data_IF_876920735010
#
_entry.id   IF_876920735010
#
_cell.length_a   1.000
_cell.length_b   1.000
_cell.length_c   1.000
_cell.angle_alpha   90.00
_cell.angle_beta   90.00
_cell.angle_gamma   90.00
#
_symmetry.space_group_name_H-M   'P 1'
#
loop_
_entity.id
_entity.type
_entity.pdbx_description
1 polymer ?
#
# COMPACT_ATOMS: atom_id res chain seq x y z
N UNK A 1 52.07 34.72 -2.86
CA UNK A 1 52.05 34.54 -4.77
C UNK A 1 50.65 34.29 -5.19
N UNK A 2 49.75 35.00 -5.51
CA UNK A 2 48.83 35.27 -6.98
C UNK A 2 48.50 33.74 -7.40
N UNK A 3 47.04 33.57 -7.21
CA UNK A 3 46.06 34.74 -8.11
C UNK A 3 44.93 33.88 -7.35
N UNK A 4 43.77 35.23 -7.31
CA UNK A 4 41.95 34.81 -7.63
C UNK A 4 41.90 34.23 -8.95
N UNK A 5 40.67 33.33 -9.18
CA UNK A 5 39.42 33.69 -9.83
C UNK A 5 38.46 32.65 -10.09
N UNK A 6 37.49 33.20 -9.81
CA UNK A 6 36.06 32.89 -10.44
C UNK A 6 35.41 31.07 -9.94
N UNK A 7 34.36 30.94 -9.35
CA UNK A 7 33.50 30.55 -9.73
C UNK A 7 33.49 29.26 -10.92
N UNK A 8 32.90 28.35 -10.68
CA UNK A 8 32.19 26.89 -11.16
C UNK A 8 31.20 26.82 -10.32
N UNK A 9 29.49 27.58 -10.18
CA UNK A 9 28.35 26.96 -10.40
C UNK A 9 28.01 26.02 -11.08
N UNK A 10 27.34 24.90 -10.69
CA UNK A 10 26.71 24.33 -11.87
C UNK A 10 26.99 23.31 -12.13
N UNK A 11 26.70 22.33 -11.99
CA UNK A 11 25.83 20.84 -12.72
C UNK A 11 25.50 19.77 -11.77
N UNK A 12 24.22 19.92 -11.55
CA UNK A 12 23.18 18.89 -11.57
C UNK A 12 24.18 17.39 -11.22
N UNK A 13 24.31 16.81 -9.88
CA UNK A 13 23.68 15.37 -9.82
C UNK A 13 24.75 14.97 -8.69
N UNK A 14 24.14 13.84 -7.49
CA UNK A 14 24.44 13.26 -7.01
C UNK A 14 25.31 13.71 -5.59
N UNK A 15 24.36 13.95 -4.52
CA UNK A 15 24.08 13.77 -3.43
C UNK A 15 22.51 13.53 -3.01
N UNK A 16 22.02 13.02 -2.03
CA UNK A 16 22.64 12.46 -0.70
C UNK A 16 22.78 11.30 -0.35
N UNK A 17 23.09 10.26 0.37
CA UNK A 17 23.36 9.62 1.22
C UNK A 17 21.58 9.08 2.33
N UNK A 18 21.20 8.81 1.47
CA UNK A 18 19.49 7.65 1.88
C UNK A 18 19.71 6.52 2.52
N UNK A 19 20.56 6.82 3.78
CA UNK A 19 20.51 5.66 4.79
C UNK A 19 19.08 5.19 4.90
N UNK A 20 18.59 4.12 4.31
CA UNK A 20 17.48 2.81 4.70
C UNK A 20 17.11 2.41 5.83
N UNK A 21 16.57 3.43 7.09
CA UNK A 21 16.44 2.83 7.86
C UNK A 21 15.50 2.85 8.01
N UNK A 22 15.54 1.32 8.75
CA UNK A 22 14.03 0.66 8.39
C UNK A 22 12.54 1.17 9.44
N UNK A 23 11.97 1.63 8.07
CA UNK A 23 10.59 1.81 8.60
C UNK A 23 9.62 1.38 7.42
N UNK A 24 10.01 0.49 6.52
CA UNK A 24 9.39 0.10 5.65
C UNK A 24 8.14 -0.61 5.30
N UNK A 25 7.37 -1.20 7.24
CA UNK A 25 6.53 -2.09 6.92
C UNK A 25 5.08 -1.30 8.13
N UNK A 26 5.28 0.02 8.52
CA UNK A 26 4.55 0.64 9.19
C UNK A 26 3.87 1.67 8.72
N UNK A 27 3.98 2.38 7.28
CA UNK A 27 3.55 3.49 7.13
C UNK A 27 2.04 3.07 6.13
N UNK A 28 1.10 4.06 6.63
CA UNK A 28 -0.18 3.77 5.67
C UNK A 28 -0.21 3.30 4.50
N UNK A 29 0.85 3.93 3.80
CA UNK A 29 1.13 3.42 2.34
C UNK A 29 1.54 2.04 1.81
N UNK A 30 2.35 1.78 2.57
CA UNK A 30 3.27 0.18 2.62
C UNK A 30 1.86 -0.69 3.12
N UNK A 31 1.31 -0.65 4.32
CA UNK A 31 0.14 -1.35 4.67
C UNK A 31 -1.30 -1.34 3.59
N UNK A 32 -1.46 -0.05 2.88
CA UNK A 32 -2.61 -0.55 1.48
C UNK A 32 -1.83 -1.05 0.54
N UNK A 33 -0.49 -0.70 0.49
CA UNK A 33 0.16 -1.59 -0.64
C UNK A 33 0.01 -3.12 -0.41
N UNK A 34 0.17 -3.68 0.97
CA UNK A 34 -0.30 -4.97 0.99
C UNK A 34 -1.57 -5.57 0.99
N UNK A 35 -2.25 -4.85 1.04
CA UNK A 35 -3.34 -4.66 0.90
C UNK A 35 -4.18 -5.45 -0.63
N UNK A 36 -3.59 -4.48 -1.59
CA UNK A 36 -3.75 -4.04 -2.92
C UNK A 36 -3.42 -5.55 -4.03
N UNK A 37 -1.91 -5.67 -2.87
CA UNK A 37 -1.26 -6.82 -3.57
C UNK A 37 -1.69 -7.97 -3.74
N UNK A 38 -1.99 -8.10 -2.32
CA UNK A 38 -3.09 -9.56 -1.74
C UNK A 38 -3.80 -9.99 -2.54
N UNK A 39 -5.11 -8.34 -2.63
CA UNK A 39 -6.40 -8.73 -2.83
C UNK A 39 -6.29 -8.56 -5.10
N UNK A 40 -5.47 -8.25 -5.46
CA UNK A 40 -4.95 -8.41 -6.81
C UNK A 40 -4.96 -9.82 -7.02
N UNK A 41 -3.92 -10.93 -6.08
CA UNK A 41 -3.84 -12.05 -5.86
C UNK A 41 -4.72 -12.93 -5.72
N UNK A 42 -5.84 -12.72 -4.83
CA UNK A 42 -6.81 -13.45 -4.86
C UNK A 42 -8.16 -13.32 -5.95
N UNK A 43 -7.85 -12.16 -6.81
CA UNK A 43 -8.77 -12.51 -7.86
C UNK A 43 -7.97 -12.72 -9.06
N UNK A 44 -6.65 -12.86 -8.85
CA UNK A 44 -5.77 -13.61 -10.07
C UNK A 44 -6.25 -15.11 -10.33
N UNK A 45 -5.97 -15.79 -9.02
CA UNK A 45 -5.85 -16.98 -8.27
C UNK A 45 -7.44 -17.50 -8.99
N UNK A 46 -8.35 -16.80 -8.65
CA UNK A 46 -10.06 -17.20 -8.97
C UNK A 46 -10.29 -16.86 -10.65
N UNK A 47 -9.75 -16.05 -11.15
CA UNK A 47 -9.71 -15.86 -12.21
C UNK A 47 -8.78 -17.24 -13.50
N UNK A 48 -7.78 -17.86 -12.89
CA UNK A 48 -7.45 -18.96 -13.05
C UNK A 48 -8.05 -20.25 -12.92
N UNK A 49 -8.82 -20.20 -11.80
CA UNK A 49 -9.47 -21.56 -11.19
C UNK A 49 -10.86 -21.55 -12.10
N UNK A 50 -11.12 -20.32 -12.39
CA UNK A 50 -12.67 -20.44 -13.48
C UNK A 50 -12.64 -21.59 -14.87
N UNK A 51 -11.39 -21.16 -15.15
CA UNK A 51 -10.94 -23.17 -16.24
C UNK A 51 -9.72 -23.75 -15.92
N UNK A 52 -9.42 -23.53 -14.73
CA UNK A 52 -8.97 -24.84 -14.13
C UNK A 52 -9.50 -25.19 -12.42
N UNK A 53 -10.83 -25.67 -12.19
CA UNK A 53 -11.37 -25.44 -10.94
C UNK A 53 -10.80 -26.84 -10.37
N UNK A 54 -10.08 -28.04 -10.95
CA UNK A 54 -9.91 -29.01 -10.09
C UNK A 54 -7.91 -28.82 -10.05
N UNK A 55 -7.33 -27.67 -10.39
CA UNK A 55 -6.12 -28.13 -10.12
C UNK A 55 -5.80 -27.42 -8.52
N UNK A 56 -5.43 -28.72 -7.90
CA UNK A 56 -5.41 -28.49 -6.25
C UNK A 56 -4.19 -27.57 -5.86
N UNK A 57 -3.19 -27.24 -6.67
CA UNK A 57 -1.83 -26.35 -6.53
C UNK A 57 -2.61 -24.75 -6.52
N UNK A 58 -3.43 -24.50 -7.70
CA UNK A 58 -4.15 -22.76 -7.52
C UNK A 58 -5.11 -22.79 -6.59
N UNK A 59 -5.79 -23.77 -6.16
CA UNK A 59 -6.59 -24.05 -4.42
C UNK A 59 -5.60 -23.55 -3.30
N UNK A 60 -4.69 -24.13 -3.01
CA UNK A 60 -3.88 -24.07 -2.00
C UNK A 60 -3.67 -22.34 -2.58
N UNK A 61 -2.85 -21.81 -3.30
CA UNK A 61 -2.56 -20.77 -3.42
C UNK A 61 -3.82 -19.67 -3.29
N UNK A 62 -4.72 -20.06 -3.69
CA UNK A 62 -5.63 -19.00 -3.85
C UNK A 62 -6.29 -19.08 -1.93
N UNK A 63 -6.70 -19.86 -1.25
CA UNK A 63 -6.63 -19.98 -0.01
C UNK A 63 -5.73 -19.10 0.90
N UNK A 64 -4.30 -19.95 0.82
CA UNK A 64 -3.61 -18.78 1.07
C UNK A 64 -3.43 -17.26 1.19
N UNK A 65 -3.53 -17.01 -0.73
CA UNK A 65 -3.35 -15.44 -0.39
C UNK A 65 -4.94 -15.03 0.16
N UNK A 66 -5.63 -15.24 0.11
CA UNK A 66 -7.11 -14.84 0.87
C UNK A 66 -6.97 -14.38 2.06
N UNK A 67 -6.25 -15.50 3.00
CA UNK A 67 -5.75 -15.49 4.32
C UNK A 67 -5.18 -14.11 4.56
N UNK A 68 -4.21 -14.33 3.66
CA UNK A 68 -3.18 -12.75 3.96
C UNK A 68 -3.75 -11.37 3.47
N UNK A 69 -4.79 -11.64 2.25
CA UNK A 69 -5.57 -10.55 2.40
C UNK A 69 -6.34 -9.74 3.39
N UNK A 70 -7.17 -10.75 4.08
CA UNK A 70 -7.71 -10.97 5.21
C UNK A 70 -7.08 -10.05 6.24
N UNK A 71 -5.76 -10.71 6.72
CA UNK A 71 -4.83 -10.07 7.53
C UNK A 71 -4.70 -8.51 7.03
N UNK A 72 -3.91 -8.37 6.00
CA UNK A 72 -3.57 -7.04 5.51
C UNK A 72 -5.07 -6.29 5.98
N UNK A 73 -6.44 -6.62 5.51
CA UNK A 73 -7.41 -5.57 5.45
C UNK A 73 -7.35 -5.49 7.37
N UNK A 74 -7.42 -6.38 7.67
CA UNK A 74 -7.24 -6.34 9.28
C UNK A 74 -6.52 -5.56 9.85
N UNK A 75 -5.35 -5.56 9.68
CA UNK A 75 -3.76 -4.65 10.02
C UNK A 75 -4.47 -3.35 9.82
N UNK A 76 -4.83 -3.20 8.71
CA UNK A 76 -5.14 -1.60 7.56
C UNK A 76 -6.01 -1.17 8.67
N UNK A 77 -7.17 -1.43 8.72
CA UNK A 77 -8.46 -0.86 9.36
C UNK A 77 -8.47 -0.92 10.94
N UNK A 78 -7.44 -1.56 11.38
CA UNK A 78 -7.46 -1.52 12.90
C UNK A 78 -6.49 -0.13 13.28
N UNK A 79 -5.44 0.68 12.25
CA UNK A 79 -5.15 1.72 12.54
C UNK A 79 -5.88 2.79 11.61
N UNK A 80 -5.68 2.36 10.87
CA UNK A 80 -6.73 3.35 9.87
C UNK A 80 -8.01 3.80 9.34
N UNK A 81 -8.85 3.06 10.18
CA UNK A 81 -10.32 3.06 10.03
C UNK A 81 -10.57 1.87 8.46
N UNK A 82 -12.30 1.57 8.84
CA UNK A 82 -12.90 0.72 7.56
C UNK A 82 -12.41 1.37 6.44
N UNK A 83 -12.25 0.00 5.59
CA UNK A 83 -11.63 0.13 3.70
C UNK A 83 -13.11 0.48 2.64
N UNK A 84 -14.30 0.01 3.67
CA UNK A 84 -15.32 0.67 2.47
C UNK A 84 -16.62 0.81 3.79
N UNK A 85 -17.73 1.24 3.44
CA UNK A 85 -18.52 2.21 3.80
C UNK A 85 -19.11 1.05 4.60
N UNK A 86 -19.46 -0.18 4.27
CA UNK A 86 -20.19 -1.30 5.23
C UNK A 86 -19.55 -2.03 6.14
N UNK A 87 -18.28 -1.46 6.37
CA UNK A 87 -17.78 -1.73 7.27
C UNK A 87 -17.78 -0.43 8.40
N UNK A 88 -18.12 0.59 8.28
CA UNK A 88 -17.98 1.45 9.46
C UNK A 88 -18.99 0.82 10.62
N UNK A 89 -18.51 0.62 11.77
CA UNK A 89 -19.28 0.31 12.68
C UNK A 89 -19.66 1.43 13.79
N UNK A 90 -19.06 3.04 13.32
CA UNK A 90 -19.61 4.14 14.12
C UNK A 90 -21.11 4.35 14.80
N UNK A 91 -21.41 4.10 15.50
CA UNK A 91 -23.35 4.25 15.87
C UNK A 91 -23.37 5.91 16.14
N UNK A 92 -23.28 6.48 16.42
CA UNK A 92 -22.70 8.05 16.42
C UNK A 92 -22.88 8.88 15.82
N UNK A 93 -21.42 8.61 14.37
CA UNK A 93 -21.52 9.30 13.46
C UNK A 93 -21.01 8.84 12.44
N UNK A 94 -21.33 9.06 11.68
CA UNK A 94 -20.59 8.46 9.89
C UNK A 94 -19.45 8.82 9.75
N UNK A 95 -18.52 7.82 10.17
CA UNK A 95 -17.08 7.85 10.31
C UNK A 95 -16.73 7.99 9.12
N UNK A 96 -17.39 7.25 8.62
CA UNK A 96 -16.98 6.59 6.29
C UNK A 96 -16.88 8.07 5.59
N UNK A 97 -16.99 9.44 5.96
CA UNK A 97 -16.70 10.55 5.44
C UNK A 97 -15.65 11.12 5.76
N UNK A 98 -14.78 11.01 6.79
CA UNK A 98 -13.94 11.91 7.80
C UNK A 98 -12.45 11.11 7.28
N UNK A 99 -12.41 10.51 6.53
CA UNK A 99 -11.16 10.59 5.54
C UNK A 99 -11.15 10.88 3.96
N UNK A 100 -9.84 11.49 3.64
CA UNK A 100 -9.83 12.29 2.09
C UNK A 100 -10.33 11.19 1.20
N UNK A 101 -11.26 11.25 0.45
CA UNK A 101 -11.35 10.44 -0.54
C UNK A 101 -10.33 10.44 -1.81
N UNK A 102 -10.15 9.47 -2.50
CA UNK A 102 -8.98 8.90 -2.86
C UNK A 102 -9.22 9.93 -4.22
N UNK A 103 -10.25 10.33 -4.97
CA UNK A 103 -10.42 11.17 -5.82
C UNK A 103 -10.60 13.13 -5.28
N UNK A 104 -10.14 12.94 -4.07
CA UNK A 104 -10.28 14.38 -3.75
C UNK A 104 -8.73 15.23 -4.07
N UNK A 105 -7.98 14.12 -4.29
CA UNK A 105 -6.54 14.38 -4.59
C UNK A 105 -5.23 15.08 -3.17
N UNK A 106 -4.06 14.08 -3.11
CA UNK A 106 -3.90 14.29 -1.80
C UNK A 106 -3.31 15.93 -2.65
N UNK A 107 -3.47 17.03 -2.07
CA UNK A 107 -3.09 18.08 -1.89
C UNK A 107 -2.81 18.83 0.02
N UNK A 108 -1.75 18.59 0.29
CA UNK A 108 -0.88 19.28 1.39
C UNK A 108 0.11 19.62 0.90
#
# INVERSE_FOLDING_TARGET
MINSASDYRTTRGGAEDYVVSGQAMDTRESMMQQVYQTGFAVVDAQLFLDTHPCDQAAMAYYQQVSSMYQDAVSAFTAQFGPLDAPDSNDTTYWSWISDPWPWEGGCV
#
